data_IF_985547693739
#
_entry.id   IF_985547693739
#
_cell.length_a   1.000
_cell.length_b   1.000
_cell.length_c   1.000
_cell.angle_alpha   90.00
_cell.angle_beta   90.00
_cell.angle_gamma   90.00
#
_symmetry.space_group_name_H-M   'P 1'
#
loop_
_entity.id
_entity.type
_entity.pdbx_description
1 polymer ?
#
# COMPACT_ATOMS: atom_id res chain seq x y z
N UNK A 1 4.15 11.90 36.79
CA UNK A 1 3.88 11.49 35.19
C UNK A 1 3.46 13.17 34.65
N UNK A 2 4.00 13.50 33.64
CA UNK A 2 3.91 14.43 32.84
C UNK A 2 2.51 14.71 32.37
N UNK A 3 1.39 16.24 32.46
CA UNK A 3 0.48 16.14 32.43
C UNK A 3 -0.01 16.03 30.67
N UNK A 4 0.10 14.96 30.08
CA UNK A 4 -0.15 14.86 28.41
C UNK A 4 -1.31 15.65 28.18
N UNK A 5 -2.24 15.72 29.23
CA UNK A 5 -3.78 16.41 28.05
C UNK A 5 -3.05 17.81 28.08
N UNK A 6 -2.67 18.83 29.31
CA UNK A 6 -1.66 20.13 28.92
C UNK A 6 -1.45 20.34 27.68
N UNK A 7 -1.10 19.59 27.21
CA UNK A 7 -0.34 19.96 25.69
C UNK A 7 -1.10 19.15 24.53
N UNK A 8 -1.43 18.04 24.93
CA UNK A 8 -2.93 17.48 23.92
C UNK A 8 -4.42 18.61 23.35
N UNK A 9 -4.54 18.98 24.23
CA UNK A 9 -5.45 19.69 24.59
C UNK A 9 -5.65 21.10 23.51
N UNK A 10 -4.64 21.57 23.75
CA UNK A 10 -4.96 23.28 23.05
C UNK A 10 -4.05 22.49 21.17
N UNK A 11 -3.50 21.39 20.85
CA UNK A 11 -3.21 20.82 19.47
C UNK A 11 -4.66 20.76 19.09
N UNK A 12 -5.27 19.74 19.95
CA UNK A 12 -6.65 19.45 19.46
C UNK A 12 -7.66 20.58 18.75
N UNK A 13 -7.55 21.56 19.87
CA UNK A 13 -8.65 22.66 19.46
C UNK A 13 -7.99 23.83 18.40
N UNK A 14 -6.53 23.31 18.08
CA UNK A 14 -6.34 24.19 17.32
C UNK A 14 -6.42 24.07 15.74
N UNK A 15 -6.45 22.61 15.54
CA UNK A 15 -6.42 21.13 14.61
C UNK A 15 -8.25 21.51 14.67
N UNK A 16 -8.61 21.70 14.88
CA UNK A 16 -10.59 22.12 14.83
C UNK A 16 -10.73 23.20 14.22
N UNK A 17 -10.15 24.45 15.59
CA UNK A 17 -10.12 25.36 14.07
C UNK A 17 -9.32 25.80 12.97
N UNK A 18 -8.67 25.51 12.40
CA UNK A 18 -8.00 25.55 11.46
C UNK A 18 -7.85 24.09 10.38
N UNK A 19 -8.61 23.20 9.71
CA UNK A 19 -8.98 22.27 9.54
C UNK A 19 -8.37 22.29 8.08
N UNK A 20 -8.31 23.50 7.44
CA UNK A 20 -7.86 23.95 5.79
C UNK A 20 -6.23 24.08 6.14
N UNK A 21 -5.66 24.12 7.37
CA UNK A 21 -4.30 24.59 7.34
C UNK A 21 -3.45 23.02 7.47
N UNK A 22 -4.30 21.89 8.25
CA UNK A 22 -3.82 21.14 8.41
C UNK A 22 -3.79 20.08 7.00
N UNK A 23 -4.57 20.96 6.19
CA UNK A 23 -4.99 20.07 4.87
C UNK A 23 -3.41 20.24 4.04
N UNK A 24 -3.88 21.93 3.99
CA UNK A 24 -2.61 22.52 3.30
C UNK A 24 -1.30 22.15 3.51
N UNK A 25 -0.81 21.81 4.98
CA UNK A 25 0.47 21.43 5.31
C UNK A 25 0.83 19.52 5.13
N UNK A 26 -0.31 19.31 5.35
CA UNK A 26 -0.39 17.73 4.58
C UNK A 26 -0.21 18.13 3.00
N UNK A 27 -0.61 18.39 1.89
CA UNK A 27 -0.55 18.99 0.72
C UNK A 27 0.84 18.93 0.63
N UNK A 28 0.80 20.28 0.96
CA UNK A 28 2.48 20.83 1.00
C UNK A 28 3.93 20.07 1.36
N UNK A 29 3.46 19.14 2.55
CA UNK A 29 4.37 17.81 2.75
C UNK A 29 4.50 17.03 1.74
N UNK A 30 2.97 16.52 1.01
CA UNK A 30 3.08 15.67 0.22
C UNK A 30 3.68 15.87 -1.55
N UNK A 31 3.61 17.14 -1.44
CA UNK A 31 4.53 17.68 -2.58
C UNK A 31 5.76 17.73 -2.24
N UNK A 32 6.45 18.22 -1.23
CA UNK A 32 7.72 18.16 -0.64
C UNK A 32 8.72 16.97 -0.73
N UNK A 33 8.14 15.85 -0.19
CA UNK A 33 8.27 14.54 0.28
C UNK A 33 7.89 13.62 -1.38
N UNK A 34 7.38 14.02 -2.00
CA UNK A 34 7.37 13.61 -3.76
C UNK A 34 8.48 14.64 -4.42
N UNK A 35 8.53 15.78 -4.14
CA UNK A 35 9.63 15.83 -4.68
C UNK A 35 11.22 15.72 -4.33
N UNK A 36 11.36 15.54 -2.78
CA UNK A 36 12.28 14.89 -2.17
C UNK A 36 12.78 13.49 -2.75
N UNK A 37 11.40 12.55 -3.00
CA UNK A 37 11.79 11.58 -3.64
C UNK A 37 12.10 11.08 -4.94
N UNK A 38 12.38 12.27 -5.62
CA UNK A 38 12.87 12.31 -6.90
C UNK A 38 14.54 12.26 -7.09
N UNK A 39 14.98 11.91 -5.46
CA UNK A 39 16.86 11.93 -5.44
C UNK A 39 17.85 10.93 -4.55
N UNK A 40 16.42 10.35 -3.69
CA UNK A 40 17.12 9.02 -2.94
C UNK A 40 16.74 7.57 -2.62
N UNK A 41 17.28 6.49 -2.99
CA UNK A 41 16.24 5.30 -2.84
C UNK A 41 16.32 4.83 -2.13
N UNK A 42 16.90 5.42 -0.99
CA UNK A 42 16.56 5.37 0.76
C UNK A 42 15.72 5.60 1.35
N UNK A 43 14.75 6.44 0.52
CA UNK A 43 13.62 7.57 1.39
C UNK A 43 12.49 6.42 1.45
N UNK A 44 12.09 5.60 -0.13
CA UNK A 44 11.25 5.05 -0.24
C UNK A 44 11.52 3.44 0.67
N UNK A 45 12.33 2.76 1.02
CA UNK A 45 12.48 2.36 1.83
C UNK A 45 12.24 2.47 3.44
N UNK A 46 12.59 3.45 3.87
CA UNK A 46 12.13 4.05 5.19
C UNK A 46 10.38 4.11 5.09
N UNK A 47 9.52 5.09 4.33
CA UNK A 47 8.37 4.95 4.07
C UNK A 47 8.05 3.54 3.82
N UNK A 48 8.17 2.80 2.74
CA UNK A 48 7.48 1.21 3.08
C UNK A 48 7.54 0.89 4.36
N UNK A 49 8.60 0.70 5.18
CA UNK A 49 9.05 0.50 6.54
C UNK A 49 8.15 0.39 7.47
N UNK A 50 7.60 1.95 7.40
CA UNK A 50 6.57 3.04 8.32
C UNK A 50 5.27 2.61 7.50
N UNK A 51 4.93 2.37 6.37
CA UNK A 51 3.98 1.43 6.05
C UNK A 51 3.41 0.28 6.38
N UNK A 52 4.23 -0.94 6.18
CA UNK A 52 4.38 -1.75 6.88
C UNK A 52 4.29 -2.33 8.54
N UNK A 53 4.95 -1.09 9.17
CA UNK A 53 4.20 -1.26 10.50
C UNK A 53 3.09 -0.45 11.15
N UNK A 54 2.67 0.15 10.27
CA UNK A 54 1.45 0.67 10.25
C UNK A 54 0.35 -0.16 9.64
N UNK A 55 0.59 -1.46 8.73
CA UNK A 55 0.07 -2.29 8.73
C UNK A 55 0.03 -3.07 9.71
N UNK A 56 1.00 -3.35 10.55
CA UNK A 56 0.91 -4.51 11.31
C UNK A 56 0.45 -3.54 12.93
N UNK A 57 0.06 -2.65 13.33
CA UNK A 57 -0.38 -1.84 13.78
C UNK A 57 -2.25 -2.30 13.82
N UNK A 58 -2.92 -2.08 12.47
CA UNK A 58 -4.09 -2.95 12.14
C UNK A 58 -4.41 -4.05 12.93
N UNK A 59 -3.57 -5.29 12.36
CA UNK A 59 -3.89 -6.23 13.04
C UNK A 59 -3.99 -6.15 14.84
N UNK A 60 -2.96 -5.76 15.31
CA UNK A 60 -3.07 -5.81 16.87
C UNK A 60 -4.03 -4.49 17.10
N UNK A 61 -4.66 -3.62 16.18
CA UNK A 61 -5.58 -2.00 16.64
C UNK A 61 -6.71 -2.77 17.86
N UNK A 62 -7.44 -3.52 17.65
CA UNK A 62 -8.73 -3.73 18.73
C UNK A 62 -8.04 -4.34 19.78
N UNK A 63 -6.75 -4.97 20.05
CA UNK A 63 -6.16 -5.53 21.45
C UNK A 63 -5.46 -4.55 22.52
N UNK A 64 -4.83 -3.48 21.56
CA UNK A 64 -3.96 -2.16 22.01
C UNK A 64 -5.36 -1.27 22.34
N UNK A 65 -6.11 -0.89 21.55
CA UNK A 65 -7.06 -0.16 22.33
C UNK A 65 -7.68 -0.47 23.18
N UNK A 66 -8.19 -1.99 23.55
CA UNK A 66 -8.68 -2.71 24.67
C UNK A 66 -8.08 -2.55 25.44
N UNK A 67 -6.66 -2.52 26.05
CA UNK A 67 -5.96 -2.40 26.61
C UNK A 67 -5.73 -0.69 27.30
N UNK A 68 -5.62 -0.12 26.13
CA UNK A 68 -5.55 1.61 26.41
C UNK A 68 -6.73 2.00 27.20
N UNK A 69 -7.95 1.56 26.49
CA UNK A 69 -9.40 1.63 26.99
C UNK A 69 -9.59 1.36 28.84
N UNK A 70 -8.34 0.63 29.17
CA UNK A 70 -8.91 -0.27 30.68
C UNK A 70 -7.44 0.66 31.21
N UNK A 71 -6.52 1.50 31.03
CA UNK A 71 -5.56 1.81 31.03
C UNK A 71 -5.94 3.69 31.25
N UNK A 72 -6.48 3.95 30.38
CA UNK A 72 -7.36 5.14 30.57
C UNK A 72 -8.00 5.37 31.05
N UNK A 73 -9.27 4.87 31.86
CA UNK A 73 -10.67 4.78 31.64
C UNK A 73 -11.23 5.48 30.99
N UNK A 74 -11.28 5.56 30.08
CA UNK A 74 -11.85 6.09 28.32
C UNK A 74 -12.15 5.20 27.10
N UNK A 75 -13.04 5.29 27.19
CA UNK A 75 -12.78 4.76 25.34
C UNK A 75 -12.61 5.70 24.52
N UNK A 76 -11.67 5.23 23.83
CA UNK A 76 -11.22 5.91 22.30
C UNK A 76 -12.52 6.05 21.42
N UNK A 77 -12.40 6.77 20.85
CA UNK A 77 -14.24 6.98 19.66
C UNK A 77 -13.57 6.02 18.69
N UNK A 78 -14.81 5.47 18.38
CA UNK A 78 -14.34 4.91 16.54
C UNK A 78 -14.19 5.76 15.81
N UNK A 79 -14.46 6.97 16.00
CA UNK A 79 -14.11 8.02 14.53
C UNK A 79 -12.85 7.76 14.20
N UNK A 80 -12.18 7.84 15.48
CA UNK A 80 -10.39 7.93 15.02
C UNK A 80 -9.58 7.22 14.87
N UNK A 81 -10.28 6.03 15.39
CA UNK A 81 -10.00 4.29 14.98
C UNK A 81 -10.13 4.70 13.22
N UNK A 82 -11.14 4.60 12.65
CA UNK A 82 -11.48 4.69 11.56
C UNK A 82 -10.72 5.46 10.64
N UNK A 83 -10.90 6.67 11.26
CA UNK A 83 -9.81 7.81 10.47
C UNK A 83 -8.17 7.51 10.58
N UNK A 84 -8.06 6.63 11.38
CA UNK A 84 -6.38 5.91 11.38
C UNK A 84 -6.40 4.63 10.33
N UNK A 85 -7.66 3.92 9.86
CA UNK A 85 -7.61 2.83 8.96
C UNK A 85 -7.36 3.32 7.91
N UNK A 86 -8.37 4.88 7.86
CA UNK A 86 -8.50 5.42 6.26
C UNK A 86 -7.06 6.03 6.04
N UNK A 87 -6.56 6.63 6.83
CA UNK A 87 -5.14 7.38 6.63
C UNK A 87 -4.14 6.08 6.06
N UNK A 88 -4.23 5.36 6.66
CA UNK A 88 -3.12 3.68 6.41
C UNK A 88 -3.45 3.42 5.18
N UNK A 89 -5.09 3.33 4.58
CA UNK A 89 -5.21 3.36 3.35
C UNK A 89 -5.04 3.97 2.13
N UNK A 90 -5.04 4.92 2.41
CA UNK A 90 -4.83 6.37 1.52
C UNK A 90 -3.53 6.22 1.45
N UNK A 91 -2.45 6.34 2.39
CA UNK A 91 -1.12 6.76 2.51
C UNK A 91 -0.27 5.23 1.62
N UNK A 92 -0.50 4.40 2.14
CA UNK A 92 -0.29 3.42 1.54
C UNK A 92 -0.51 2.95 -0.35
N UNK A 93 -1.86 3.60 -0.42
CA UNK A 93 -2.56 3.50 -2.00
C UNK A 93 -1.59 4.71 -2.40
N UNK A 94 -1.40 5.92 -2.40
CA UNK A 94 -0.73 6.86 -2.51
C UNK A 94 0.88 6.76 -3.15
N UNK A 95 1.29 6.38 -2.22
CA UNK A 95 2.59 5.82 -1.97
C UNK A 95 2.74 4.70 -3.10
N UNK A 96 1.97 3.70 -3.14
CA UNK A 96 2.18 2.19 -4.38
C UNK A 96 1.71 3.03 -5.96
N UNK A 97 0.96 3.70 -5.78
CA UNK A 97 0.52 4.08 -6.90
C UNK A 97 0.60 4.53 -8.53
N UNK A 98 2.21 5.28 -7.92
CA UNK A 98 3.17 5.98 -9.13
C UNK A 98 4.09 4.41 -9.59
N UNK A 99 4.45 4.27 -8.69
CA UNK A 99 5.12 2.84 -9.24
C UNK A 99 3.94 1.93 -10.07
N UNK A 100 2.58 1.48 -9.64
CA UNK A 100 2.38 0.75 -10.95
C UNK A 100 1.88 1.91 -11.88
N UNK A 101 1.64 2.96 -11.93
CA UNK A 101 1.04 3.75 -12.75
C UNK A 101 2.49 3.91 -13.58
N UNK A 102 3.97 4.46 -13.77
CA UNK A 102 4.96 3.92 -14.77
C UNK A 102 5.19 2.42 -15.13
N UNK A 103 4.92 1.35 -14.31
CA UNK A 103 5.20 0.35 -14.87
C UNK A 103 3.93 -0.73 -15.27
N UNK A 104 3.01 0.29 -15.44
CA UNK A 104 1.90 -0.01 -16.36
C UNK A 104 2.07 -0.29 -17.79
N UNK A 105 1.67 -1.58 -18.80
CA UNK A 105 1.63 -1.67 -19.77
C UNK A 105 0.31 -1.31 -20.14
N UNK A 106 -0.69 0.32 -20.58
CA UNK A 106 -1.34 0.46 -20.68
C UNK A 106 -2.55 -0.12 -21.63
N UNK A 107 -1.44 -0.66 -22.73
CA UNK A 107 -2.61 -1.28 -23.70
C UNK A 107 -2.86 -3.16 -23.32
N UNK A 108 -3.23 -3.45 -22.13
CA UNK A 108 -3.12 -5.11 -20.95
C UNK A 108 -4.23 -4.90 -20.67
N UNK A 109 -4.50 -6.19 -20.10
CA UNK A 109 -4.92 -5.96 -18.34
C UNK A 109 -4.66 -5.39 -17.47
N UNK A 110 -3.50 -4.81 -17.13
CA UNK A 110 -3.01 -3.79 -16.19
C UNK A 110 -3.45 -2.83 -16.07
N UNK A 111 -3.95 -2.26 -17.28
CA UNK A 111 -4.84 -0.83 -17.27
C UNK A 111 -5.92 -0.62 -16.46
N UNK A 112 -6.39 -2.04 -16.30
CA UNK A 112 -7.76 -2.38 -15.14
C UNK A 112 -6.97 -2.62 -14.09
N UNK A 113 -6.12 -3.43 -13.61
CA UNK A 113 -6.03 -3.10 -11.87
C UNK A 113 -5.59 -1.87 -11.60
N UNK A 114 -4.16 -0.97 -12.66
CA UNK A 114 -4.12 0.15 -11.96
C UNK A 114 -5.23 1.72 -12.22
N UNK A 115 -6.10 1.58 -12.82
CA UNK A 115 -7.01 2.05 -12.85
C UNK A 115 -8.19 1.57 -11.58
N UNK A 116 -8.24 0.59 -10.99
CA UNK A 116 -8.93 0.39 -10.34
C UNK A 116 -8.43 0.73 -8.57
N UNK A 117 -6.61 0.80 -8.62
CA UNK A 117 -6.23 1.37 -7.38
C UNK A 117 -6.10 2.79 -7.59
N UNK A 118 -6.32 3.33 -8.54
CA UNK A 118 -6.77 4.98 -8.83
C UNK A 118 -7.91 5.25 -8.14
N UNK A 119 -8.97 4.26 -8.69
CA UNK A 119 -10.40 4.48 -7.72
C UNK A 119 -10.70 4.35 -6.68
N UNK A 120 -9.25 3.32 -5.98
CA UNK A 120 -9.33 3.25 -4.63
C UNK A 120 -8.93 3.88 -3.81
N UNK A 121 -7.85 4.84 -4.56
CA UNK A 121 -7.34 5.89 -4.10
C UNK A 121 -8.37 7.36 -3.87
N UNK A 122 -8.72 7.78 -4.98
CA UNK A 122 -9.55 8.44 -4.63
C UNK A 122 -10.56 8.14 -4.01
N UNK A 123 -11.23 7.17 -3.89
CA UNK A 123 -12.36 6.71 -2.72
C UNK A 123 -11.69 6.94 -1.48
N UNK A 124 -10.10 6.65 -1.09
CA UNK A 124 -9.83 6.66 0.26
C UNK A 124 -9.54 8.12 0.77
N UNK A 125 -9.52 9.07 0.07
CA UNK A 125 -9.35 10.80 0.22
C UNK A 125 -10.74 11.37 0.21
N UNK A 126 -11.76 10.39 -0.77
CA UNK A 126 -13.16 11.62 -0.47
C UNK A 126 -13.65 10.91 0.89
N UNK A 127 -13.47 11.52 2.05
CA UNK A 127 -14.30 11.37 3.03
C UNK A 127 -15.35 10.66 3.14
N UNK A 128 -16.70 11.48 1.93
CA UNK A 128 -18.21 11.28 2.04
C UNK A 128 -18.37 9.40 1.44
N UNK A 129 -17.09 9.26 0.55
CA UNK A 129 -17.39 8.15 -0.12
C UNK A 129 -16.27 7.16 0.84
N UNK A 130 -15.49 7.47 1.26
CA UNK A 130 -15.12 6.24 2.11
C UNK A 130 -15.89 5.96 3.33
N UNK A 131 -16.76 7.14 3.94
CA UNK A 131 -17.48 7.15 5.04
C UNK A 131 -18.62 6.48 5.11
N UNK A 132 -19.32 7.13 3.90
CA UNK A 132 -20.74 6.78 4.12
C UNK A 132 -20.93 5.89 3.10
N UNK A 133 -20.58 5.29 1.75
CA UNK A 133 -20.44 4.57 0.88
C UNK A 133 -19.64 3.32 1.12
N UNK A 134 -18.52 3.46 1.59
CA UNK A 134 -17.46 2.13 1.38
C UNK A 134 -17.73 1.78 2.83
N UNK A 135 -17.18 2.19 4.09
CA UNK A 135 -17.40 1.82 4.94
C UNK A 135 -18.56 1.14 6.10
N UNK A 136 -19.77 1.06 5.62
CA UNK A 136 -21.40 0.72 6.01
C UNK A 136 -21.16 -0.47 5.20
N UNK A 137 -20.12 -0.56 4.29
CA UNK A 137 -20.73 -1.96 3.15
C UNK A 137 -19.04 -2.82 3.87
N UNK A 138 -19.47 -3.48 4.61
CA UNK A 138 -18.58 -4.70 4.99
C UNK A 138 -17.90 -5.21 3.91
N UNK A 139 -18.46 -5.86 2.87
CA UNK A 139 -17.54 -6.48 1.56
C UNK A 139 -16.89 -5.35 0.89
N UNK A 140 -17.58 -4.31 0.37
CA UNK A 140 -16.64 -3.29 0.03
C UNK A 140 -15.37 -3.00 1.05
N UNK A 141 -15.46 -2.94 1.99
CA UNK A 141 -14.24 -2.29 3.18
C UNK A 141 -13.30 -3.30 3.32
N UNK A 142 -13.48 -4.66 3.06
CA UNK A 142 -13.02 -5.51 3.10
C UNK A 142 -11.48 -5.88 2.15
N UNK A 143 -12.48 -5.65 0.56
CA UNK A 143 -12.35 -5.45 -0.66
C UNK A 143 -11.28 -4.72 -0.97
N UNK A 144 -11.22 -3.26 -0.75
CA UNK A 144 -10.02 -1.80 -0.85
C UNK A 144 -8.75 -2.50 0.34
N UNK A 145 -9.34 -3.35 1.70
CA UNK A 145 -8.59 -3.11 2.68
C UNK A 145 -7.29 -4.54 2.11
N UNK A 146 -8.11 -5.93 1.87
CA UNK A 146 -7.12 -6.66 1.24
C UNK A 146 -6.52 -6.51 -0.12
N UNK A 147 -7.18 -5.54 -0.91
CA UNK A 147 -6.36 -4.60 -2.42
C UNK A 147 -5.07 -3.70 -2.01
N UNK A 148 -5.22 -3.19 -0.50
CA UNK A 148 -4.19 -1.98 -0.45
C UNK A 148 -3.24 -2.94 -0.06
N UNK A 149 -3.22 -4.11 1.31
CA UNK A 149 -2.64 -4.51 1.60
C UNK A 149 -1.85 -5.49 0.46
N UNK A 150 -2.63 -6.03 -0.82
CA UNK A 150 -1.60 -6.64 -1.07
C UNK A 150 -0.74 -5.88 -2.12
N UNK A 151 -1.34 -4.35 -2.67
CA UNK A 151 -0.93 -3.93 -3.69
C UNK A 151 0.76 -3.31 -2.88
N UNK A 152 0.16 -2.72 -1.61
CA UNK A 152 1.15 -2.09 -0.76
C UNK A 152 2.83 -3.66 -0.27
N UNK A 153 2.36 -4.54 -0.37
CA UNK A 153 3.10 -5.75 -0.14
C UNK A 153 3.92 -6.42 -1.56
N UNK A 154 2.96 -6.00 -2.50
CA UNK A 154 4.18 -5.98 -3.99
C UNK A 154 4.65 -5.11 -3.72
N UNK A 155 4.92 -3.81 -3.69
CA UNK A 155 5.62 -2.34 -3.68
C UNK A 155 6.86 -2.28 -2.79
N UNK A 156 6.32 -2.45 -1.51
CA UNK A 156 7.39 -2.82 -0.21
C UNK A 156 8.22 -3.86 -0.25
N UNK A 157 7.73 -4.93 -0.07
CA UNK A 157 8.41 -6.56 -0.17
C UNK A 157 9.90 -6.38 -0.61
N UNK A 158 9.65 -6.01 -2.25
CA UNK A 158 10.90 -6.35 -3.17
C UNK A 158 12.13 -4.94 -2.80
N UNK A 159 11.88 -3.80 -1.93
CA UNK A 159 12.41 -2.19 -1.94
C UNK A 159 13.19 -2.88 -0.68
N UNK A 160 12.29 -3.61 0.61
CA UNK A 160 13.21 -4.11 1.96
C UNK A 160 13.71 -5.29 2.07
N UNK A 161 13.16 -5.95 1.64
CA UNK A 161 13.82 -7.17 1.12
C UNK A 161 14.73 -8.07 0.18
N UNK A 162 14.35 -6.89 -0.97
CA UNK A 162 15.09 -7.49 -1.90
C UNK A 162 14.87 -8.92 -3.23
N UNK A 163 13.57 -8.61 -3.40
CA UNK A 163 12.89 -9.71 -3.68
C UNK A 163 12.33 -9.69 -4.96
N UNK A 164 12.28 -10.71 -5.76
CA UNK A 164 12.09 -10.96 -7.02
C UNK A 164 10.95 -10.46 -7.45
N UNK A 165 10.11 -9.88 -8.38
CA UNK A 165 8.92 -9.57 -8.93
C UNK A 165 7.99 -10.61 -8.53
N UNK A 166 8.16 -11.94 -8.89
CA UNK A 166 7.57 -13.18 -8.45
C UNK A 166 7.33 -13.69 -7.37
N UNK A 167 8.52 -13.13 -6.50
CA UNK A 167 8.67 -14.00 -5.27
C UNK A 167 7.27 -13.15 -4.46
N UNK A 168 7.62 -11.73 -4.98
CA UNK A 168 6.55 -10.86 -3.92
C UNK A 168 5.76 -11.09 -4.23
N UNK A 169 5.33 -11.36 -5.44
CA UNK A 169 3.80 -11.60 -6.08
C UNK A 169 3.35 -13.00 -5.21
N UNK A 170 4.14 -13.88 -5.10
CA UNK A 170 3.12 -15.08 -4.23
C UNK A 170 3.24 -14.59 -2.63
N UNK A 171 4.16 -14.01 -2.07
CA UNK A 171 4.12 -13.27 -0.78
C UNK A 171 2.77 -12.86 -0.67
N UNK A 172 3.02 -11.31 -1.41
CA UNK A 172 2.00 -10.79 -1.24
C UNK A 172 -0.10 -11.26 -1.48
N UNK A 173 0.35 -12.47 -2.08
CA UNK A 173 -1.09 -13.00 -2.38
C UNK A 173 -1.28 -13.81 -1.43
N UNK A 174 -0.22 -14.31 -0.47
CA UNK A 174 -0.36 -15.54 0.40
C UNK A 174 -0.71 -14.56 1.55
N UNK A 175 -0.20 -13.73 1.86
CA UNK A 175 -0.17 -12.59 3.22
C UNK A 175 -1.75 -12.35 3.55
N UNK A 176 -1.97 -11.82 2.02
CA UNK A 176 -3.20 -11.14 1.77
C UNK A 176 -4.37 -12.34 2.17
N UNK A 177 -4.20 -13.46 1.55
CA UNK A 177 -4.89 -14.41 1.70
C UNK A 177 -5.44 -14.60 3.21
N UNK A 178 -4.11 -14.62 3.78
CA UNK A 178 -3.85 -15.41 4.75
C UNK A 178 -4.25 -14.37 5.99
N UNK A 179 -3.92 -12.32 6.03
CA UNK A 179 -4.90 -11.89 6.71
C UNK A 179 -6.27 -11.47 6.32
N UNK A 180 -7.16 -12.07 5.11
CA UNK A 180 -8.35 -11.72 5.04
C UNK A 180 -9.35 -12.78 6.24
N UNK A 181 -8.29 -13.66 6.54
CA UNK A 181 -9.19 -14.73 7.22
C UNK A 181 -9.73 -14.28 8.41
N UNK A 182 -9.17 -13.48 9.68
CA UNK A 182 -9.94 -13.13 10.20
C UNK A 182 -11.10 -11.71 9.92
N UNK A 183 -10.79 -11.44 9.14
CA UNK A 183 -11.57 -10.41 8.85
C UNK A 183 -12.91 -11.21 8.39
N UNK A 184 -12.51 -12.16 7.42
CA UNK A 184 -13.99 -12.73 6.85
C UNK A 184 -14.46 -13.49 8.11
N UNK A 185 -13.79 -13.91 8.80
CA UNK A 185 -14.55 -14.47 10.10
C UNK A 185 -15.24 -13.84 10.99
N UNK A 186 -14.80 -13.02 11.62
CA UNK A 186 -15.60 -11.38 12.56
C UNK A 186 -16.68 -11.64 11.48
N UNK A 187 -16.87 -11.65 9.84
CA UNK A 187 -18.22 -11.88 9.30
C UNK A 187 -19.13 -12.16 9.12
N UNK A 188 -18.59 -13.70 9.12
CA UNK A 188 -18.83 -14.66 8.97
C UNK A 188 -18.74 -15.67 10.58
N UNK A 189 -19.63 -15.80 11.35
CA UNK A 189 -19.13 -16.34 12.63
C UNK A 189 -18.87 -18.00 12.19
N UNK A 190 -17.57 -19.14 12.91
CA UNK A 190 -17.21 -19.98 12.57
C UNK A 190 -17.74 -20.79 13.60
N UNK A 191 -18.70 -20.96 14.12
CA UNK A 191 -20.04 -21.67 15.05
C UNK A 191 -20.50 -22.86 14.30
N UNK A 192 -20.33 -22.35 12.85
CA UNK A 192 -21.40 -24.10 12.25
C UNK A 192 -20.31 -24.12 10.87
N UNK A 193 -19.75 -25.73 10.97
CA UNK A 193 -19.36 -26.00 9.73
C UNK A 193 -18.82 -25.20 8.44
N UNK A 194 -20.60 -24.98 7.95
CA UNK A 194 -20.48 -24.43 6.52
C UNK A 194 -20.31 -23.35 6.43
N UNK A 195 -20.40 -22.44 7.63
CA UNK A 195 -19.60 -21.13 7.75
C UNK A 195 -18.33 -21.11 7.74
N UNK A 196 -17.86 -22.19 7.85
CA UNK A 196 -16.01 -22.45 7.80
C UNK A 196 -15.52 -22.68 6.28
N UNK A 197 -16.68 -23.53 5.95
CA UNK A 197 -16.35 -24.00 4.55
C UNK A 197 -16.60 -22.95 3.43
N UNK A 198 -17.75 -21.85 3.61
CA UNK A 198 -17.88 -20.85 2.58
C UNK A 198 -16.76 -19.89 2.95
N UNK A 199 -16.14 -19.30 4.47
CA UNK A 199 -14.85 -18.56 4.28
C UNK A 199 -13.71 -19.02 3.98
N UNK A 200 -13.49 -20.85 3.63
CA UNK A 200 -12.23 -20.97 3.27
C UNK A 200 -12.73 -21.07 1.50
N UNK A 201 -14.17 -21.16 0.92
CA UNK A 201 -14.15 -21.11 -0.32
C UNK A 201 -14.17 -19.86 -1.09
N UNK A 202 -14.16 -18.75 0.03
CA UNK A 202 -14.17 -17.36 -0.80
C UNK A 202 -12.27 -16.94 -0.73
N UNK A 203 -11.72 -17.17 -0.03
CA UNK A 203 -10.19 -17.69 0.36
C UNK A 203 -9.68 -18.21 -0.80
N UNK A 204 -10.27 -19.30 -1.23
CA UNK A 204 -9.86 -20.37 -2.39
C UNK A 204 -9.92 -19.74 -3.80
N UNK A 205 -11.38 -18.84 -3.23
CA UNK A 205 -11.75 -18.33 -5.30
C UNK A 205 -10.95 -16.82 -5.12
N UNK A 206 -10.82 -16.56 -3.84
CA UNK A 206 -10.27 -14.71 -4.02
C UNK A 206 -8.30 -15.10 -4.38
N UNK A 207 -7.80 -16.11 -3.80
CA UNK A 207 -6.86 -16.68 -3.89
C UNK A 207 -6.82 -17.26 -5.21
N UNK A 208 -7.18 -17.81 -5.71
CA UNK A 208 -7.72 -18.50 -7.40
C UNK A 208 -7.38 -17.07 -8.24
N UNK A 209 -8.30 -16.46 -8.36
CA UNK A 209 -8.58 -15.37 -9.10
C UNK A 209 -7.46 -14.41 -9.11
N UNK A 210 -7.27 -14.34 -8.01
CA UNK A 210 -5.59 -13.16 -7.62
C UNK A 210 -4.32 -14.26 -8.87
N UNK A 211 -4.14 -16.02 -8.61
CA UNK A 211 -3.38 -16.11 -9.19
C UNK A 211 -3.66 -16.50 -11.07
N UNK A 212 -4.90 -16.51 -11.02
CA UNK A 212 -4.80 -16.55 -12.52
C UNK A 212 -5.14 -15.14 -13.28
N UNK A 213 -5.06 -14.00 -12.48
CA UNK A 213 -5.11 -13.14 -12.49
C UNK A 213 -3.65 -12.39 -12.92
N UNK A 214 -2.76 -12.43 -12.42
CA UNK A 214 -1.49 -12.38 -12.21
C UNK A 214 -0.67 -11.48 -13.46
N UNK A 215 -1.23 -11.33 -14.33
CA UNK A 215 -0.48 -11.17 -15.79
C UNK A 215 -1.02 -9.83 -15.84
N UNK A 216 -2.41 -9.23 -15.14
CA UNK A 216 -3.04 -8.40 -15.34
C UNK A 216 -2.39 -7.51 -14.18
N UNK A 217 -1.80 -7.77 -13.75
CA UNK A 217 -0.94 -6.89 -12.22
C UNK A 217 0.11 -6.68 -12.80
N UNK A 218 0.74 -5.08 -12.64
CA UNK A 218 2.05 -4.52 -13.13
C UNK A 218 3.24 -4.80 -12.06
N UNK A 219 4.23 -5.04 -12.62
CA UNK A 219 5.38 -5.68 -12.11
C UNK A 219 5.99 -3.85 -11.45
N UNK A 220 5.19 -3.54 -10.44
CA UNK A 220 5.77 -2.45 -9.36
C UNK A 220 7.27 -2.34 -9.11
N UNK A 221 7.97 -3.43 -9.72
CA UNK A 221 9.95 -2.73 -9.22
C UNK A 221 10.70 -2.71 -10.47
N UNK A 222 10.08 -3.12 -11.45
CA UNK A 222 10.95 -2.86 -12.50
C UNK A 222 10.76 -1.49 -12.80
N UNK A 223 11.44 -0.61 -12.45
CA UNK A 223 12.08 0.41 -12.37
C UNK A 223 13.15 0.75 -13.37
N UNK A 224 13.79 0.86 -14.62
CA UNK A 224 14.90 1.31 -15.27
C UNK A 224 15.65 2.49 -14.61
N UNK A 225 16.13 2.31 -13.66
CA UNK A 225 16.84 2.94 -12.70
C UNK A 225 18.00 4.18 -14.29
N UNK A 226 18.51 3.25 -15.16
CA UNK A 226 19.62 3.77 -15.54
C UNK A 226 19.53 2.88 -17.11
N UNK A 227 19.44 3.29 -18.52
CA UNK A 227 19.23 2.75 -19.49
C UNK A 227 20.61 3.35 -20.25
N UNK A 228 21.31 2.38 -20.60
CA UNK A 228 22.62 2.52 -21.00
C UNK A 228 22.58 1.45 -22.51
N UNK A 229 22.73 1.92 -23.54
CA UNK A 229 23.11 1.14 -24.70
C UNK A 229 24.62 1.23 -24.76
N UNK A 230 25.26 0.04 -24.27
CA UNK A 230 26.83 -0.29 -24.60
C UNK A 230 27.01 -1.85 -24.96
N UNK A 231 28.09 -1.09 -26.05
CA UNK A 231 28.80 -2.13 -26.60
C UNK A 231 29.67 -3.80 -25.40
N UNK A 232 29.68 -3.04 -24.29
CA UNK A 232 30.43 -3.39 -23.44
C UNK A 232 29.60 -3.62 -21.70
N UNK A 233 30.25 -5.02 -21.27
CA UNK A 233 29.09 -5.08 -19.69
C UNK A 233 29.92 -5.83 -18.63
N UNK A 234 30.27 -4.77 -17.68
CA UNK A 234 31.09 -5.32 -16.80
C UNK A 234 30.52 -6.14 -15.96
N UNK A 235 30.47 -7.45 -16.36
CA UNK A 235 29.15 -8.51 -15.40
C UNK A 235 29.78 -8.38 -13.53
N UNK A 236 31.39 -8.45 -13.12
CA UNK A 236 31.70 -8.39 -12.18
C UNK A 236 30.90 -6.93 -11.74
N UNK A 237 31.12 -6.11 -11.37
CA UNK A 237 30.38 -4.53 -11.00
C UNK A 237 29.16 -4.67 -11.59
N UNK A 238 28.76 -4.91 -12.75
CA UNK A 238 27.38 -4.54 -13.13
C UNK A 238 26.97 -3.37 -13.60
N UNK A 239 27.99 -2.40 -14.02
CA UNK A 239 28.19 -1.86 -14.59
C UNK A 239 27.46 -1.29 -16.14
N UNK A 240 26.90 -0.61 -16.80
CA UNK A 240 27.46 -0.46 -18.03
C UNK A 240 28.53 0.23 -18.55
N UNK A 241 29.16 -0.20 -20.03
CA UNK A 241 30.42 0.79 -20.51
C UNK A 241 29.70 2.03 -21.05
N UNK A 242 30.40 2.84 -21.83
CA UNK A 242 30.16 4.14 -22.16
C UNK A 242 28.43 3.76 -23.01
N UNK A 243 28.30 5.01 -22.82
CA UNK A 243 26.85 4.98 -23.91
C UNK A 243 26.60 5.66 -25.02
N UNK A 244 26.46 4.42 -25.84
CA UNK A 244 26.60 4.96 -27.13
C UNK A 244 25.49 5.45 -28.01
N UNK A 245 25.34 6.70 -28.65
CA UNK A 245 23.95 6.97 -29.43
C UNK A 245 23.83 6.57 -30.76
N UNK A 246 25.19 6.63 -31.32
CA UNK A 246 25.36 5.92 -32.98
C UNK A 246 26.15 4.82 -33.01
N UNK A 247 25.90 3.73 -33.81
CA UNK A 247 26.60 3.08 -34.27
C UNK A 247 26.89 2.72 -35.44
N UNK A 248 28.09 2.93 -35.79
CA UNK A 248 28.80 2.58 -37.51
C UNK A 248 28.23 1.48 -38.06
N UNK A 249 27.86 1.21 -39.30
CA UNK A 249 27.48 0.56 -40.06
C UNK A 249 28.87 -0.90 -39.68
N UNK A 250 30.02 -0.48 -39.82
CA UNK A 250 31.38 -1.20 -39.78
C UNK A 250 31.29 -1.94 -38.50
N UNK A 251 30.88 -1.31 -36.95
CA UNK A 251 30.54 -1.78 -35.82
C UNK A 251 29.50 -2.77 -35.63
N UNK A 252 28.71 -2.72 -36.73
CA UNK A 252 27.51 -3.78 -36.22
C UNK A 252 28.02 -5.13 -36.93
N UNK A 253 29.16 -5.02 -37.67
CA UNK A 253 29.27 -6.45 -38.57
C UNK A 253 30.54 -7.21 -37.71
N UNK A 254 31.50 -6.61 -37.03
CA UNK A 254 32.56 -7.62 -36.09
C UNK A 254 31.73 -8.15 -34.92
#
# INVERSE_FOLDING_TARGET
>A
MPDLNRLVTPVLNLMQRYPGLIAAFGFVSGIASFILVDRQEGLATWIAVVMLISWLWLMVENTMVGMLNKAIGREIPQGLLRYGTQMIHQESLFFVLPFFFITTTWNSGQAVFTALLGAAGLISIIDPLYYKWLAPRRWLFMALHTLTLFAALLTALPIIVHLTTAESYKLALGVAMLLSFPSLASTFPLTNWRNGLMVLTMIVVAGGAGWLLRSWVPPATLWLTEVAVSPDFDDKNRTPGDSIRQISASQLRS
#
